data_IF_594348947493
#
_entry.id   IF_594348947493
#
_cell.length_a   1.000
_cell.length_b   1.000
_cell.length_c   1.000
_cell.angle_alpha   90.00
_cell.angle_beta   90.00
_cell.angle_gamma   90.00
#
_symmetry.space_group_name_H-M   'P 1'
#
loop_
_entity.id
_entity.type
_entity.pdbx_description
1 polymer ?
#
# COMPACT_ATOMS: atom_id res chain seq x y z
N UNK A 1 19.36 -18.93 -2.98
CA UNK A 1 19.93 -19.70 -3.94
C UNK A 1 20.64 -18.68 -4.97
N UNK A 2 19.18 -18.13 -6.01
CA UNK A 2 19.68 -17.98 -7.11
C UNK A 2 19.91 -17.09 -7.54
N UNK A 3 19.72 -15.72 -6.34
CA UNK A 3 21.16 -14.73 -5.88
C UNK A 3 22.63 -15.22 -6.18
N UNK A 4 22.50 -15.64 -5.66
CA UNK A 4 24.63 -16.53 -5.64
C UNK A 4 24.57 -16.91 -6.87
N UNK A 5 23.75 -17.84 -7.56
CA UNK A 5 23.92 -18.07 -9.49
C UNK A 5 24.29 -16.59 -10.03
N UNK A 6 23.31 -16.15 -10.25
CA UNK A 6 23.48 -14.71 -10.83
C UNK A 6 24.37 -14.23 -10.76
N UNK A 7 24.78 -13.51 -9.56
CA UNK A 7 26.16 -13.11 -9.10
C UNK A 7 27.64 -13.54 -9.78
N UNK A 8 27.26 -15.36 -9.47
CA UNK A 8 28.73 -16.16 -10.30
C UNK A 8 28.79 -16.29 -11.41
N UNK A 9 27.11 -15.98 -11.92
CA UNK A 9 27.70 -16.67 -13.64
C UNK A 9 27.42 -14.95 -14.47
N UNK A 10 27.39 -13.80 -13.18
CA UNK A 10 27.57 -12.46 -14.23
C UNK A 10 26.08 -12.18 -15.15
N UNK A 11 24.69 -12.72 -14.40
CA UNK A 11 23.59 -12.49 -15.38
C UNK A 11 23.03 -11.36 -14.06
N UNK A 12 22.78 -10.34 -14.83
CA UNK A 12 21.85 -9.12 -14.46
C UNK A 12 20.56 -9.72 -13.89
N UNK A 13 20.15 -8.70 -13.23
CA UNK A 13 18.68 -8.99 -12.59
C UNK A 13 17.65 -8.31 -13.69
N UNK A 14 17.00 -8.88 -14.12
CA UNK A 14 15.92 -9.00 -15.46
C UNK A 14 14.45 -9.07 -15.27
N UNK A 15 13.47 -8.07 -15.91
CA UNK A 15 12.31 -8.05 -16.03
C UNK A 15 11.74 -9.66 -16.01
N UNK A 16 10.48 -9.27 -15.41
CA UNK A 16 9.59 -11.44 -15.75
C UNK A 16 9.15 -11.29 -17.01
N UNK A 17 8.83 -10.19 -17.40
CA UNK A 17 7.85 -10.75 -18.36
C UNK A 17 8.43 -10.26 -19.91
N UNK A 18 9.71 -9.15 -19.95
CA UNK A 18 10.53 -9.06 -21.14
C UNK A 18 11.85 -9.99 -21.08
N UNK A 19 12.62 -10.02 -20.12
CA UNK A 19 13.44 -10.75 -19.84
C UNK A 19 14.74 -9.30 -19.98
N UNK A 20 14.35 -8.63 -20.34
CA UNK A 20 15.37 -7.47 -20.19
C UNK A 20 16.02 -6.72 -19.04
N UNK A 21 17.67 -6.62 -18.92
CA UNK A 21 17.85 -6.32 -18.00
C UNK A 21 17.44 -5.06 -17.25
N UNK A 22 16.94 -4.86 -15.94
CA UNK A 22 16.58 -3.83 -15.63
C UNK A 22 17.34 -2.53 -15.27
N UNK A 23 18.40 -2.71 -15.82
CA UNK A 23 19.14 -1.67 -15.73
C UNK A 23 19.00 -0.94 -17.27
N UNK A 24 18.39 -1.55 -18.26
CA UNK A 24 17.74 -0.56 -19.51
C UNK A 24 16.84 -0.09 -19.70
N UNK A 25 15.73 -0.18 -18.90
CA UNK A 25 14.66 0.79 -18.45
C UNK A 25 14.96 2.25 -18.09
N UNK A 26 13.82 2.89 -18.70
CA UNK A 26 14.41 4.61 -18.46
C UNK A 26 13.59 4.43 -16.93
N UNK A 27 12.77 3.99 -16.34
CA UNK A 27 12.76 3.91 -14.60
C UNK A 27 12.62 2.76 -13.97
N UNK A 28 12.74 2.45 -13.17
CA UNK A 28 12.91 1.31 -12.17
C UNK A 28 12.44 2.15 -10.69
N UNK A 29 10.77 1.56 -10.56
CA UNK A 29 9.76 1.99 -9.70
C UNK A 29 9.86 0.75 -8.10
N UNK A 30 9.86 1.23 -7.44
CA UNK A 30 10.20 0.25 -6.22
C UNK A 30 9.31 0.70 -4.70
N UNK A 31 8.10 -0.44 -4.30
CA UNK A 31 7.18 0.03 -3.64
C UNK A 31 7.81 -0.26 -1.94
N UNK A 32 8.15 0.52 -1.22
CA UNK A 32 9.14 0.62 -0.11
C UNK A 32 7.59 0.13 1.21
N UNK A 33 7.35 -0.80 1.62
CA UNK A 33 6.25 -0.92 2.00
C UNK A 33 6.23 -1.02 3.44
N UNK A 34 7.80 -1.71 4.13
CA UNK A 34 7.90 -1.32 5.40
C UNK A 34 9.44 -1.40 5.33
N UNK A 35 10.60 -0.98 6.44
CA UNK A 35 12.00 -0.28 6.40
C UNK A 35 12.87 -1.68 6.45
N UNK A 36 12.57 -2.94 6.73
CA UNK A 36 13.07 -4.31 6.68
C UNK A 36 13.07 -4.67 5.31
N UNK A 37 12.94 -3.86 4.20
CA UNK A 37 12.87 -4.15 2.74
C UNK A 37 14.12 -3.53 2.52
N UNK A 38 14.43 -3.11 2.94
CA UNK A 38 15.50 -1.42 2.28
C UNK A 38 16.82 -2.49 2.10
N UNK A 39 17.62 -3.51 2.71
CA UNK A 39 18.44 -4.27 2.46
C UNK A 39 18.23 -4.86 0.70
N UNK A 40 17.02 -5.24 1.22
CA UNK A 40 16.17 -6.03 -0.58
C UNK A 40 16.24 -4.78 -1.93
N UNK A 41 16.12 -3.64 -1.59
CA UNK A 41 16.70 -2.49 -2.41
C UNK A 41 18.17 -2.34 -2.72
N UNK A 42 18.81 -2.18 -2.12
CA UNK A 42 20.32 -2.51 -2.85
C UNK A 42 20.83 -3.87 -3.19
N UNK A 43 20.15 -4.84 -2.93
CA UNK A 43 20.60 -6.15 -3.50
C UNK A 43 19.96 -5.96 -4.74
N UNK A 44 18.54 -5.49 -5.42
CA UNK A 44 17.69 -5.05 -6.41
C UNK A 44 18.95 -4.01 -7.89
N UNK A 45 19.60 -3.37 -7.18
CA UNK A 45 20.00 -2.48 -7.51
C UNK A 45 21.81 -2.98 -8.13
N UNK A 46 21.69 -3.79 -7.04
CA UNK A 46 23.60 -4.52 -6.79
C UNK A 46 23.47 -5.45 -8.13
N UNK A 47 22.29 -6.64 -8.01
CA UNK A 47 22.21 -7.39 -9.25
C UNK A 47 21.81 -6.61 -10.72
N UNK A 48 21.28 -5.57 -10.27
CA UNK A 48 20.61 -5.06 -11.88
C UNK A 48 22.09 -4.28 -12.01
N UNK A 49 23.12 -4.09 -11.75
CA UNK A 49 24.17 -3.43 -12.11
C UNK A 49 23.91 -1.71 -12.23
N UNK A 50 22.87 -1.46 -11.21
CA UNK A 50 23.38 0.36 -11.43
C UNK A 50 23.48 0.32 -9.95
N UNK A 51 24.38 1.68 -10.14
CA UNK A 51 25.12 2.22 -8.99
C UNK A 51 24.50 2.73 -7.94
N UNK A 52 24.55 2.22 -6.45
CA UNK A 52 23.92 1.77 -5.34
C UNK A 52 23.48 3.65 -5.05
N UNK A 53 24.72 4.47 -5.05
CA UNK A 53 24.06 5.63 -4.68
C UNK A 53 23.72 6.52 -6.25
N UNK A 54 22.42 7.30 -6.07
CA UNK A 54 21.75 8.39 -7.23
C UNK A 54 22.98 9.10 -7.46
N UNK A 55 23.80 9.76 -7.06
CA UNK A 55 25.12 10.29 -7.20
C UNK A 55 26.07 9.84 -8.24
N UNK A 56 25.98 8.78 -8.19
CA UNK A 56 26.69 8.28 -9.11
C UNK A 56 25.86 7.49 -10.79
N UNK A 57 24.92 7.69 -10.45
CA UNK A 57 23.95 7.26 -12.07
C UNK A 57 24.03 8.64 -13.25
N UNK A 58 24.30 7.64 -14.39
CA UNK A 58 24.80 8.95 -15.89
C UNK A 58 23.56 8.71 -16.29
N UNK A 59 23.29 9.57 -17.35
CA UNK A 59 21.82 9.70 -18.13
C UNK A 59 21.91 8.61 -18.67
N UNK A 60 22.51 7.63 -18.93
CA UNK A 60 21.78 6.35 -19.36
C UNK A 60 21.59 5.29 -18.45
N UNK A 61 21.32 5.59 -17.55
CA UNK A 61 20.89 4.84 -15.94
C UNK A 61 19.15 5.19 -15.90
N UNK A 62 18.79 4.07 -15.14
CA UNK A 62 17.41 4.36 -15.15
C UNK A 62 17.27 5.23 -13.73
N UNK A 63 16.08 6.27 -13.97
CA UNK A 63 15.35 6.73 -13.07
C UNK A 63 15.39 6.11 -11.80
N UNK A 64 15.18 5.85 -10.32
CA UNK A 64 15.46 4.88 -9.58
C UNK A 64 14.53 5.84 -8.99
N UNK A 65 12.91 5.47 -8.61
CA UNK A 65 12.15 5.84 -7.88
C UNK A 65 11.28 5.19 -6.77
N UNK A 66 11.18 5.78 -5.37
CA UNK A 66 10.46 4.61 -4.63
C UNK A 66 9.03 5.69 -4.38
N UNK A 67 7.60 4.88 -4.06
CA UNK A 67 6.75 4.63 -3.49
C UNK A 67 6.23 4.09 -2.47
N UNK A 68 4.97 4.16 -1.69
CA UNK A 68 4.68 3.36 -0.51
C UNK A 68 4.67 4.19 0.77
N UNK A 69 4.38 3.49 1.56
CA UNK A 69 4.30 4.14 2.98
C UNK A 69 5.31 4.51 4.00
N UNK A 70 6.45 4.15 2.94
CA UNK A 70 7.99 4.45 3.97
C UNK A 70 8.26 5.64 2.95
N UNK A 71 7.90 6.10 2.42
CA UNK A 71 8.45 7.36 1.82
C UNK A 71 7.67 8.69 2.48
N UNK A 72 6.90 8.29 3.60
CA UNK A 72 6.68 9.39 4.71
C UNK A 72 7.83 9.79 5.28
N UNK A 73 9.04 8.94 5.59
CA UNK A 73 10.68 9.27 6.28
C UNK A 73 11.73 8.77 5.50
N UNK A 74 11.61 9.45 4.23
CA UNK A 74 12.85 8.75 3.00
C UNK A 74 14.33 8.74 3.44
N UNK A 75 14.50 9.29 4.58
CA UNK A 75 15.90 9.99 4.42
C UNK A 75 16.92 8.89 4.90
N UNK A 76 16.85 8.04 5.80
CA UNK A 76 16.99 6.75 5.65
C UNK A 76 18.06 6.27 4.65
N UNK A 77 17.04 5.90 3.69
CA UNK A 77 17.87 5.73 2.39
C UNK A 77 17.80 6.90 1.13
N UNK A 78 17.79 7.79 1.25
CA UNK A 78 17.81 8.92 0.13
C UNK A 78 18.96 8.91 -0.55
N UNK A 79 19.83 8.56 -0.30
CA UNK A 79 21.40 8.75 -1.05
C UNK A 79 21.03 7.10 -2.21
N UNK A 80 19.97 6.54 -2.04
CA UNK A 80 20.24 5.30 -2.78
C UNK A 80 18.93 5.77 -4.17
N UNK A 81 18.09 6.68 -3.97
CA UNK A 81 16.67 7.10 -4.92
C UNK A 81 17.25 8.29 -5.60
N UNK A 82 16.73 8.58 -6.61
CA UNK A 82 16.78 9.39 -7.40
C UNK A 82 15.72 10.52 -7.03
N UNK A 83 13.94 9.65 -6.89
CA UNK A 83 12.70 10.49 -6.39
C UNK A 83 12.16 9.86 -5.28
N UNK A 84 11.60 10.50 -4.49
CA UNK A 84 10.52 9.83 -3.87
C UNK A 84 9.18 10.00 -4.50
N UNK A 85 8.19 9.56 -4.07
CA UNK A 85 6.89 9.95 -4.40
C UNK A 85 6.26 9.73 -3.24
N UNK A 86 5.52 10.97 -2.74
CA UNK A 86 4.92 10.85 -1.15
C UNK A 86 3.22 11.17 -1.83
N UNK A 87 2.69 9.79 -1.57
CA UNK A 87 0.91 9.74 -2.18
C UNK A 87 0.74 8.69 -2.66
N UNK A 88 -0.71 8.90 -3.20
CA UNK A 88 -1.37 7.88 -3.83
C UNK A 88 -0.94 7.77 -5.44
N UNK A 89 -0.60 6.86 -5.80
CA UNK A 89 0.08 6.67 -6.85
C UNK A 89 -0.65 7.13 -8.44
N UNK A 90 -1.90 6.82 -8.68
CA UNK A 90 -3.03 7.04 -9.46
C UNK A 90 -3.17 8.90 -9.74
N UNK A 91 -2.00 9.47 -9.09
CA UNK A 91 -2.18 11.09 -9.23
C UNK A 91 -1.10 11.60 -10.22
N UNK A 92 0.41 10.92 -10.09
CA UNK A 92 1.38 11.56 -10.17
C UNK A 92 2.23 10.88 -11.84
N UNK A 93 1.62 9.67 -12.30
CA UNK A 93 2.46 9.09 -13.26
C UNK A 93 2.51 9.75 -14.79
N UNK A 94 1.14 10.45 -14.87
CA UNK A 94 1.21 11.44 -16.24
C UNK A 94 1.83 12.38 -16.39
N UNK A 95 1.97 13.55 -15.35
CA UNK A 95 3.06 14.22 -15.36
C UNK A 95 4.27 13.98 -15.80
N UNK A 96 4.61 12.91 -14.66
CA UNK A 96 6.39 12.66 -14.89
C UNK A 96 6.49 12.25 -16.17
N UNK A 97 6.10 11.21 -16.35
CA UNK A 97 6.01 10.70 -18.08
C UNK A 97 5.51 11.39 -18.67
N UNK A 98 5.03 12.36 -19.38
CA UNK A 98 4.82 13.13 -19.65
C UNK A 98 5.82 14.70 -20.17
N UNK A 99 6.46 14.71 -19.00
CA UNK A 99 7.61 14.88 -18.64
C UNK A 99 8.97 14.74 -19.43
N UNK A 100 9.27 13.48 -19.12
CA UNK A 100 10.36 12.80 -19.50
C UNK A 100 10.19 12.00 -21.06
N UNK A 101 8.68 12.25 -21.92
CA UNK A 101 8.58 11.86 -22.75
C UNK A 101 9.24 13.50 -23.76
N UNK A 102 8.46 14.80 -23.03
CA UNK A 102 8.91 15.65 -24.24
C UNK A 102 10.16 16.00 -24.24
N UNK A 103 10.77 15.73 -22.85
CA UNK A 103 12.52 16.28 -23.07
C UNK A 103 13.50 14.87 -23.78
N UNK A 104 12.74 13.72 -23.88
CA UNK A 104 13.98 12.66 -24.90
C UNK A 104 13.21 13.10 -26.56
N UNK A 105 11.66 13.70 -27.15
CA UNK A 105 11.23 14.25 -28.10
C UNK A 105 11.94 15.30 -28.48
N UNK A 106 12.75 16.24 -28.04
CA UNK A 106 13.00 17.72 -27.78
C UNK A 106 14.75 17.47 -27.65
N UNK A 107 15.12 16.25 -27.62
CA UNK A 107 16.83 16.09 -27.57
C UNK A 107 17.13 17.16 -26.28
N UNK A 108 16.76 17.23 -25.38
CA UNK A 108 16.85 18.43 -24.34
C UNK A 108 16.95 17.45 -22.98
N UNK A 109 16.88 15.98 -23.18
CA UNK A 109 17.29 15.25 -22.07
C UNK A 109 19.00 15.07 -21.25
N UNK A 110 18.40 15.78 -19.89
CA UNK A 110 19.92 14.96 -19.48
C UNK A 110 18.88 15.05 -18.01
N UNK A 111 19.90 14.23 -16.84
CA UNK A 111 19.38 13.20 -15.85
C UNK A 111 19.01 14.73 -14.72
N UNK A 112 20.21 15.74 -14.59
CA UNK A 112 19.96 16.91 -13.95
C UNK A 112 18.94 17.83 -14.22
N UNK A 113 18.49 18.27 -15.78
CA UNK A 113 17.63 19.22 -15.65
C UNK A 113 15.82 18.38 -15.76
N UNK A 114 16.02 16.61 -16.28
CA UNK A 114 14.87 15.86 -16.16
C UNK A 114 14.61 16.08 -14.17
N UNK A 115 15.37 15.64 -13.37
CA UNK A 115 15.28 15.79 -11.97
C UNK A 115 14.55 16.79 -11.21
N UNK A 116 15.41 18.19 -11.70
CA UNK A 116 14.97 19.29 -11.52
C UNK A 116 13.66 19.83 -11.52
N UNK A 117 12.94 19.71 -12.81
CA UNK A 117 11.89 19.64 -13.80
C UNK A 117 11.15 19.12 -12.56
N UNK A 118 11.10 17.89 -12.72
CA UNK A 118 10.41 16.50 -11.89
C UNK A 118 10.13 17.29 -10.32
N UNK A 119 10.78 17.89 -9.55
CA UNK A 119 10.81 18.05 -8.49
C UNK A 119 9.91 19.24 -7.93
N UNK A 120 9.55 19.88 -9.10
CA UNK A 120 7.90 20.82 -9.11
C UNK A 120 6.84 20.14 -9.39
N UNK A 121 6.92 19.06 -9.07
CA UNK A 121 5.98 17.97 -9.82
C UNK A 121 5.12 17.54 -8.52
N UNK A 122 3.76 17.89 -7.95
CA UNK A 122 3.41 17.56 -6.53
C UNK A 122 3.58 16.21 -5.95
N UNK A 123 3.83 16.38 -5.00
CA UNK A 123 4.43 14.96 -4.27
C UNK A 123 5.61 14.33 -4.87
N UNK A 124 6.67 14.87 -5.44
CA UNK A 124 7.61 14.02 -5.68
C UNK A 124 8.93 14.77 -4.97
N UNK A 125 9.65 13.89 -4.26
CA UNK A 125 10.93 14.59 -3.68
C UNK A 125 12.13 13.78 -4.26
N UNK A 126 12.99 14.95 -3.90
CA UNK A 126 14.07 14.90 -5.22
C UNK A 126 15.51 14.79 -4.19
N UNK A 127 15.80 14.07 -3.35
CA UNK A 127 16.70 14.25 -2.22
C UNK A 127 17.78 15.06 -2.53
N UNK A 128 18.85 15.22 -3.49
CA UNK A 128 19.87 15.79 -4.16
C UNK A 128 19.67 16.99 -4.18
N UNK A 129 18.30 17.81 -4.51
CA UNK A 129 18.05 18.84 -4.60
C UNK A 129 17.81 19.50 -2.67
N UNK A 130 17.80 18.85 -1.69
CA UNK A 130 18.13 19.47 -0.33
C UNK A 130 19.19 19.13 0.46
N UNK A 131 19.58 19.94 1.37
CA UNK A 131 20.36 20.38 1.91
C UNK A 131 19.88 20.17 3.96
N UNK A 132 20.49 19.42 4.75
CA UNK A 132 20.25 19.19 5.74
C UNK A 132 21.57 20.27 6.76
N UNK A 133 20.65 20.51 7.29
CA UNK A 133 22.11 21.58 8.48
C UNK A 133 22.20 20.78 9.88
N UNK A 134 22.95 20.23 10.62
CA UNK A 134 22.60 20.07 12.01
C UNK A 134 22.83 20.70 13.12
N UNK A 135 22.77 21.42 14.43
CA UNK A 135 23.05 21.92 15.72
C UNK A 135 24.39 20.65 16.10
N UNK A 136 24.83 21.16 17.14
CA UNK A 136 25.94 20.68 17.85
C UNK A 136 25.62 19.28 18.56
N UNK A 137 24.27 19.20 18.76
CA UNK A 137 23.74 18.59 19.35
C UNK A 137 23.49 17.32 19.24
N UNK A 138 23.53 17.42 17.36
CA UNK A 138 23.36 16.21 16.38
C UNK A 138 21.33 16.67 16.30
N UNK A 139 20.65 17.20 16.66
CA UNK A 139 19.35 17.53 15.90
C UNK A 139 19.54 18.61 15.11
N UNK A 140 18.40 18.87 13.55
CA UNK A 140 18.44 18.94 12.38
C UNK A 140 18.16 20.33 13.21
N UNK A 141 18.92 21.74 12.58
CA UNK A 141 18.97 23.11 12.90
C UNK A 141 17.93 23.86 11.37
N UNK A 142 18.48 23.28 10.18
CA UNK A 142 17.66 23.71 8.98
C UNK A 142 18.15 22.21 7.81
N UNK A 143 16.50 22.62 7.12
CA UNK A 143 16.59 21.37 5.96
C UNK A 143 15.88 22.26 4.75
N UNK A 144 16.39 22.48 4.21
CA UNK A 144 15.76 23.23 3.28
C UNK A 144 16.33 23.30 1.43
N UNK A 145 15.39 23.66 0.19
CA UNK A 145 15.86 23.60 -1.11
C UNK A 145 17.41 24.06 -1.08
N UNK A 146 17.93 23.35 -2.10
CA UNK A 146 19.38 24.37 -2.61
C UNK A 146 19.20 25.37 -3.33
N UNK A 147 17.70 25.11 -4.42
CA UNK A 147 17.28 26.03 -5.56
C UNK A 147 15.60 26.95 -5.24
N UNK A 148 15.85 28.28 -5.10
CA UNK A 148 15.03 28.68 -5.31
C UNK A 148 13.06 28.53 -5.27
N UNK A 149 13.36 27.74 -6.54
CA UNK A 149 12.32 27.12 -7.42
C UNK A 149 12.01 25.78 -7.10
N UNK A 150 12.44 25.25 -6.17
CA UNK A 150 12.02 23.95 -5.71
C UNK A 150 11.06 23.98 -4.25
N UNK A 151 10.24 23.46 -4.18
CA UNK A 151 9.51 23.57 -2.61
C UNK A 151 9.96 23.43 -1.55
N UNK A 152 9.90 24.13 -0.68
CA UNK A 152 10.58 24.05 0.55
C UNK A 152 9.72 22.80 1.52
N UNK A 153 8.44 22.30 0.89
CA UNK A 153 7.74 21.07 1.48
C UNK A 153 7.01 20.19 0.74
N UNK A 154 7.06 19.22 0.61
CA UNK A 154 6.26 18.11 -0.15
C UNK A 154 5.16 17.73 0.57
N UNK A 155 4.32 18.27 -0.24
CA UNK A 155 2.61 17.87 -0.06
C UNK A 155 2.25 16.90 -0.41
N UNK A 156 1.91 15.46 0.52
CA UNK A 156 1.09 14.15 0.13
C UNK A 156 0.02 14.71 -1.11
N UNK A 157 0.46 13.35 -2.04
CA UNK A 157 -1.02 13.57 -3.11
C UNK A 157 -2.32 12.55 -2.19
N UNK A 158 -3.06 12.74 -2.66
CA UNK A 158 -4.36 12.02 -2.21
C UNK A 158 -5.45 12.10 -3.59
N UNK A 159 -5.94 10.59 -3.77
CA UNK A 159 -7.37 10.37 -4.12
C UNK A 159 -8.85 11.01 -4.31
N UNK A 160 -9.35 12.35 -4.43
CA UNK A 160 -10.31 13.05 -3.50
C UNK A 160 -10.97 12.30 -3.76
N UNK A 161 -11.41 11.55 -5.06
CA UNK A 161 -12.82 10.84 -5.51
C UNK A 161 -12.07 9.56 -5.91
N UNK A 162 -12.51 8.26 -4.74
CA UNK A 162 -11.77 6.96 -4.96
C UNK A 162 -12.80 6.51 -5.82
N UNK A 163 -13.98 6.42 -6.21
CA UNK A 163 -14.60 5.41 -7.15
C UNK A 163 -14.51 6.46 -8.95
N UNK A 164 -13.90 7.15 -9.24
CA UNK A 164 -13.19 7.69 -10.25
C UNK A 164 -11.85 7.43 -10.67
N UNK A 165 -11.34 6.85 -9.71
CA UNK A 165 -10.16 6.61 -9.58
C UNK A 165 -9.67 5.23 -10.71
N UNK A 166 -8.70 4.79 -10.88
CA UNK A 166 -8.66 4.03 -11.92
C UNK A 166 -8.45 2.47 -10.97
N UNK A 167 -9.40 1.35 -11.21
CA UNK A 167 -9.87 0.68 -10.68
C UNK A 167 -9.29 -0.69 -11.58
N UNK A 168 -9.13 -2.01 -11.57
CA UNK A 168 -8.43 -3.14 -12.60
C UNK A 168 -10.10 -3.68 -12.79
N UNK A 169 -10.70 -3.64 -13.72
CA UNK A 169 -11.62 -5.07 -13.63
C UNK A 169 -11.00 -6.52 -14.39
N UNK A 170 -10.30 -6.58 -14.88
CA UNK A 170 -9.31 -7.55 -15.09
C UNK A 170 -7.74 -8.14 -14.59
N UNK A 171 -7.62 -8.04 -12.71
CA UNK A 171 -6.47 -8.52 -12.56
C UNK A 171 -6.19 -9.93 -13.33
N UNK A 172 -4.59 -9.53 -13.02
CA UNK A 172 -4.20 -10.84 -13.47
C UNK A 172 -3.81 -12.00 -12.91
N UNK A 173 -4.36 -13.23 -13.34
CA UNK A 173 -5.17 -14.20 -12.91
C UNK A 173 -3.03 -15.54 -13.24
N UNK A 174 -2.49 -15.44 -11.64
CA UNK A 174 -1.00 -16.24 -12.19
C UNK A 174 -1.42 -17.85 -12.20
N UNK A 175 -0.07 -18.22 -13.53
CA UNK A 175 -0.09 -19.39 -13.86
C UNK A 175 0.28 -20.68 -12.29
N UNK A 176 0.52 -20.01 -11.57
CA UNK A 176 1.30 -20.84 -10.63
C UNK A 176 0.18 -20.53 -9.48
N UNK A 177 0.45 -21.46 -8.28
CA UNK A 177 -0.44 -21.19 -6.89
C UNK A 177 0.27 -20.17 -6.11
N UNK A 178 -0.25 -19.07 -5.92
CA UNK A 178 0.29 -18.16 -4.85
C UNK A 178 -1.01 -18.15 -4.05
N UNK A 179 -0.36 -17.63 -2.58
CA UNK A 179 -0.97 -17.21 -1.39
C UNK A 179 -2.33 -16.59 -1.09
N UNK A 180 -2.70 -15.39 -2.21
CA UNK A 180 -3.51 -14.93 -2.21
C UNK A 180 -4.24 -15.04 -3.84
N UNK A 181 -4.94 -16.20 -4.02
CA UNK A 181 -5.57 -16.70 -5.17
C UNK A 181 -7.15 -16.17 -4.69
N UNK A 182 -7.08 -14.95 -4.89
CA UNK A 182 -8.65 -14.06 -5.01
C UNK A 182 -9.08 -12.95 -5.36
N UNK A 183 -10.25 -12.49 -5.67
CA UNK A 183 -10.22 -11.04 -6.12
C UNK A 183 -10.36 -10.07 -4.72
N UNK A 184 -9.91 -9.03 -4.75
CA UNK A 184 -9.42 -8.33 -3.73
C UNK A 184 -10.24 -6.49 -4.18
N UNK A 185 -11.22 -6.62 -3.51
CA UNK A 185 -12.46 -5.40 -3.69
C UNK A 185 -11.79 -4.18 -2.48
N UNK A 186 -10.66 -3.07 -2.68
CA UNK A 186 -10.42 -1.73 -1.82
C UNK A 186 -11.86 -1.64 -2.17
N UNK A 187 -13.05 -1.35 -0.42
CA UNK A 187 -14.25 -0.62 -0.45
C UNK A 187 -14.07 0.72 -0.07
N UNK A 188 -12.40 1.41 0.93
CA UNK A 188 -12.48 2.62 1.35
C UNK A 188 -10.68 2.23 1.83
N UNK A 189 -10.66 3.45 1.70
CA UNK A 189 -8.88 3.87 2.20
C UNK A 189 -8.95 4.98 3.23
N UNK A 190 -8.13 4.70 4.15
CA UNK A 190 -8.04 5.55 5.32
C UNK A 190 -8.72 4.77 6.50
N UNK A 191 -8.88 5.16 7.76
CA UNK A 191 -9.04 4.81 9.05
C UNK A 191 -9.94 6.12 9.92
N UNK A 192 -10.73 6.06 10.29
CA UNK A 192 -11.52 7.18 11.52
C UNK A 192 -10.69 6.96 12.86
N UNK A 193 -10.08 5.52 13.01
CA UNK A 193 -9.48 5.15 13.97
C UNK A 193 -8.28 5.90 14.83
N UNK A 194 -8.01 6.46 15.96
CA UNK A 194 -6.94 7.16 16.12
C UNK A 194 -6.01 6.07 17.16
N UNK A 195 -5.85 4.75 16.98
CA UNK A 195 -5.22 3.60 17.68
C UNK A 195 -3.42 4.30 17.53
N UNK A 196 -2.54 5.02 18.78
CA UNK A 196 -1.37 5.62 19.16
C UNK A 196 -0.12 4.77 18.08
N UNK A 197 -0.70 3.51 18.08
CA UNK A 197 0.82 2.69 17.52
C UNK A 197 0.37 2.34 15.68
N UNK A 198 -0.52 2.73 14.95
CA UNK A 198 -0.96 2.49 13.76
C UNK A 198 -0.33 3.73 12.64
N UNK A 199 0.43 3.61 12.22
CA UNK A 199 1.26 4.33 11.41
C UNK A 199 0.30 4.33 10.05
N UNK A 200 -0.65 3.09 9.56
CA UNK A 200 -1.41 3.13 8.49
C UNK A 200 -2.23 4.10 8.62
N UNK A 201 -3.08 4.21 9.94
CA UNK A 201 -4.42 5.21 10.72
C UNK A 201 -3.91 6.80 10.19
N UNK A 202 -2.52 7.16 10.15
CA UNK A 202 -1.87 8.38 9.99
C UNK A 202 -1.31 8.17 8.35
N UNK A 203 -0.75 7.65 7.68
CA UNK A 203 -0.47 7.47 6.29
C UNK A 203 -1.77 7.76 5.19
N UNK A 204 -2.85 7.22 5.97
CA UNK A 204 -3.51 6.56 4.55
C UNK A 204 -5.01 7.74 4.75
N UNK A 205 -4.84 8.96 5.79
CA UNK A 205 -5.73 9.75 6.17
C UNK A 205 -6.09 10.56 4.62
N UNK A 206 -7.40 11.49 4.57
CA UNK A 206 -8.57 11.25 5.06
C UNK A 206 -8.94 9.66 4.74
N UNK A 207 -10.70 9.55 5.56
CA UNK A 207 -11.01 8.51 5.01
C UNK A 207 -11.70 8.28 3.92
N UNK A 208 -11.86 7.28 2.74
CA UNK A 208 -12.51 7.82 1.28
C UNK A 208 -13.09 6.40 1.11
N UNK A 209 -14.72 6.33 0.90
CA UNK A 209 -14.98 5.36 0.69
C UNK A 209 -15.40 5.14 -0.97
N UNK A 210 -15.41 4.00 -1.42
CA UNK A 210 -16.01 3.85 -2.75
C UNK A 210 -16.85 3.62 -2.95
N UNK A 211 -18.27 4.47 -3.71
CA UNK A 211 -19.42 4.21 -4.23
C UNK A 211 -19.96 2.62 -4.00
N UNK A 212 -20.75 2.36 -3.78
CA UNK A 212 -21.93 1.19 -3.31
C UNK A 212 -22.20 0.24 -4.74
N UNK A 213 -22.51 1.35 -5.59
CA UNK A 213 -22.81 0.90 -6.94
C UNK A 213 -21.15 0.52 -7.91
N UNK A 214 -20.22 1.81 -7.82
CA UNK A 214 -19.34 0.41 -8.11
C UNK A 214 -18.31 -0.69 -7.94
N UNK A 215 -18.85 -0.36 -6.57
CA UNK A 215 -18.17 -1.73 -5.63
C UNK A 215 -19.09 -2.99 -6.10
N UNK A 216 -20.12 -3.08 -6.70
CA UNK A 216 -21.14 -3.83 -7.26
C UNK A 216 -20.84 -4.19 -8.88
N UNK A 217 -20.22 -3.28 -9.32
CA UNK A 217 -19.69 -3.60 -10.73
C UNK A 217 -18.81 -4.15 -10.99
N UNK A 218 -17.34 -3.58 -9.87
CA UNK A 218 -16.50 -4.33 -10.37
C UNK A 218 -16.11 -5.62 -9.78
N UNK A 219 -17.13 -6.12 -8.32
CA UNK A 219 -16.94 -7.07 -7.82
C UNK A 219 -17.52 -8.24 -9.00
N UNK A 220 -19.03 -7.98 -9.97
CA UNK A 220 -19.28 -8.52 -10.85
C UNK A 220 -18.13 -8.98 -12.01
N UNK A 221 -17.43 -7.52 -12.24
CA UNK A 221 -16.69 -7.85 -13.24
C UNK A 221 -15.30 -8.51 -13.19
N UNK A 222 -14.66 -8.37 -12.15
CA UNK A 222 -13.96 -8.82 -11.35
C UNK A 222 -13.39 -10.34 -11.60
N UNK A 223 -14.71 -10.85 -11.03
CA UNK A 223 -14.94 -12.73 -10.37
C UNK A 223 -15.17 -13.05 -11.94
N UNK A 224 -16.46 -12.59 -12.70
CA UNK A 224 -16.46 -13.09 -14.56
C UNK A 224 -15.23 -13.25 -14.98
N UNK A 225 -14.75 -12.09 -15.31
CA UNK A 225 -13.19 -11.73 -15.88
C UNK A 225 -11.76 -12.84 -15.70
N UNK A 226 -11.69 -13.42 -14.28
CA UNK A 226 -10.83 -14.17 -13.50
C UNK A 226 -11.07 -15.62 -13.10
N UNK A 227 -12.63 -15.67 -13.12
CA UNK A 227 -13.01 -17.21 -12.46
C UNK A 227 -12.82 -17.41 -10.77
N UNK A 228 -12.18 -16.54 -10.26
CA UNK A 228 -11.99 -16.77 -9.12
C UNK A 228 -13.36 -17.05 -8.10
N UNK A 229 -12.85 -18.06 -7.41
CA UNK A 229 -13.67 -18.74 -5.92
C UNK A 229 -13.54 -18.31 -4.82
N UNK A 230 -13.09 -16.73 -4.49
CA UNK A 230 -12.95 -16.26 -3.13
C UNK A 230 -13.26 -14.38 -3.64
N UNK A 231 -13.91 -13.87 -2.92
CA UNK A 231 -13.28 -11.94 -3.19
C UNK A 231 -13.00 -11.70 -1.63
N UNK A 232 -12.27 -10.76 -1.27
CA UNK A 232 -11.91 -10.27 -0.38
C UNK A 232 -12.38 -8.54 -0.21
N UNK A 233 -12.82 -8.07 1.00
CA UNK A 233 -12.69 -6.88 0.57
C UNK A 233 -11.69 -6.14 1.63
N UNK A 234 -11.31 -5.54 1.04
CA UNK A 234 -10.10 -4.95 1.98
C UNK A 234 -10.38 -3.25 2.23
N UNK A 235 -9.74 -3.14 3.09
CA UNK A 235 -9.71 -1.76 4.16
C UNK A 235 -8.78 -2.02 5.38
N UNK A 236 -8.48 -0.96 6.22
CA UNK A 236 -8.30 -1.10 7.61
C UNK A 236 -9.16 -1.07 8.60
N UNK A 237 -10.15 -0.65 7.94
CA UNK A 237 -11.31 -1.20 9.42
C UNK A 237 -12.85 -1.54 8.10
N UNK A 238 -12.68 -2.73 8.23
CA UNK A 238 -14.34 -3.33 6.62
C UNK A 238 -15.69 -2.62 7.83
N UNK A 239 -15.30 -2.84 9.10
CA UNK A 239 -17.03 -2.55 9.96
C UNK A 239 -17.33 -1.42 9.66
N UNK A 240 -16.16 -0.09 9.38
CA UNK A 240 -16.63 1.09 9.63
C UNK A 240 -16.90 1.54 7.67
N UNK A 241 -16.88 0.84 6.86
CA UNK A 241 -17.34 1.33 5.89
C UNK A 241 -18.85 1.14 5.72
N UNK A 242 -18.92 2.63 5.12
CA UNK A 242 -21.23 2.46 5.51
C UNK A 242 -21.94 1.92 5.27
N UNK A 243 -21.75 2.02 3.86
CA UNK A 243 -22.92 0.72 2.73
C UNK A 243 -22.34 -1.35 3.24
N UNK A 244 -21.60 -1.33 4.04
CA UNK A 244 -21.29 -2.65 4.14
C UNK A 244 -22.26 -4.09 4.09
N UNK A 245 -23.49 -3.73 4.70
CA UNK A 245 -24.73 -4.71 4.92
C UNK A 245 -25.06 -4.92 3.60
N UNK A 246 -24.91 -3.94 2.94
CA UNK A 246 -26.18 -3.72 1.35
C UNK A 246 -24.97 -4.28 0.59
N UNK A 247 -23.49 -4.03 0.33
CA UNK A 247 -22.68 -4.56 -0.27
C UNK A 247 -22.46 -6.43 0.38
N UNK A 248 -22.96 -6.98 1.40
CA UNK A 248 -22.65 -7.70 1.31
C UNK A 248 -23.85 -8.90 1.16
N UNK A 249 -24.99 -8.35 1.43
CA UNK A 249 -26.22 -8.78 1.17
C UNK A 249 -26.03 -9.19 -0.58
N UNK A 250 -25.61 -8.03 -1.45
CA UNK A 250 -26.09 -7.77 -2.67
C UNK A 250 -24.62 -9.14 -3.18
N UNK A 251 -23.68 -9.22 -2.80
CA UNK A 251 -22.26 -10.29 -3.02
C UNK A 251 -22.76 -11.64 -2.64
N UNK A 252 -23.65 -12.07 -1.60
CA UNK A 252 -23.98 -13.58 -1.28
C UNK A 252 -25.39 -13.25 -2.22
N UNK A 253 -25.87 -12.40 -2.14
CA UNK A 253 -27.60 -13.10 -3.13
C UNK A 253 -26.39 -12.91 -4.67
N UNK A 254 -26.10 -12.66 -5.78
CA UNK A 254 -25.02 -12.51 -6.97
C UNK A 254 -24.85 -13.36 -7.09
N UNK A 255 -23.49 -14.32 -5.96
CA UNK A 255 -22.40 -15.51 -6.40
C UNK A 255 -22.60 -16.45 -5.50
N UNK A 256 -23.65 -16.52 -4.35
CA UNK A 256 -23.71 -17.58 -3.89
C UNK A 256 -24.01 -18.96 -4.23
N UNK A 257 -25.11 -19.05 -5.28
CA UNK A 257 -24.71 -20.00 -6.23
C UNK A 257 -23.73 -20.39 -7.10
N UNK A 258 -23.17 -19.73 -7.08
CA UNK A 258 -21.66 -19.55 -8.32
C UNK A 258 -20.47 -19.67 -7.25
N UNK A 259 -21.14 -20.30 -6.21
CA UNK A 259 -19.63 -21.36 -5.01
C UNK A 259 -18.79 -19.92 -4.88
N UNK A 260 -19.03 -18.69 -4.31
CA UNK A 260 -18.22 -17.77 -4.69
C UNK A 260 -17.84 -17.54 -3.11
N UNK A 261 -16.64 -17.77 -2.39
CA UNK A 261 -16.18 -17.32 -1.21
C UNK A 261 -16.36 -15.70 -0.54
N UNK A 262 -16.66 -15.59 0.34
CA UNK A 262 -16.55 -13.81 0.92
C UNK A 262 -15.76 -14.28 1.87
N UNK A 263 -14.50 -13.23 2.18
CA UNK A 263 -13.89 -12.97 3.23
C UNK A 263 -13.78 -11.46 3.43
N UNK A 264 -14.43 -11.58 4.71
CA UNK A 264 -13.99 -10.47 5.38
C UNK A 264 -12.69 -9.99 6.91
N UNK A 265 -11.38 -9.37 5.99
CA UNK A 265 -10.34 -9.49 7.18
C UNK A 265 -10.84 -7.60 7.34
N UNK A 266 -10.07 -7.51 8.81
CA UNK A 266 -10.18 -6.44 9.45
C UNK A 266 -11.19 -6.14 10.14
N UNK A 267 -11.69 -7.04 10.43
CA UNK A 267 -13.43 -6.74 11.40
C UNK A 267 -13.05 -6.09 13.18
N UNK A 268 -13.75 -5.13 13.25
CA UNK A 268 -14.08 -4.97 14.07
C UNK A 268 -14.56 -5.62 15.46
N UNK A 269 -14.10 -5.85 16.48
CA UNK A 269 -15.02 -6.67 17.25
C UNK A 269 -16.33 -5.89 18.16
N UNK A 270 -15.82 -4.72 18.22
CA UNK A 270 -17.08 -3.72 18.80
C UNK A 270 -18.55 -3.54 17.82
N UNK A 271 -18.04 -3.57 15.99
CA UNK A 271 -18.68 -3.25 15.16
C UNK A 271 -19.33 -4.92 14.35
N UNK A 272 -19.44 -6.18 15.41
CA UNK A 272 -19.43 -7.06 14.62
C UNK A 272 -21.02 -7.54 15.01
N UNK A 273 -21.95 -7.60 14.46
CA UNK A 273 -23.24 -8.21 14.05
C UNK A 273 -23.35 -9.70 13.38
N UNK A 274 -24.43 -10.33 14.63
CA UNK A 274 -24.58 -11.67 13.93
C UNK A 274 -25.24 -11.64 12.91
N UNK A 275 -26.29 -10.62 12.46
CA UNK A 275 -27.26 -10.99 11.09
C UNK A 275 -26.05 -9.84 10.08
N UNK A 276 -25.23 -9.60 9.62
CA UNK A 276 -24.76 -9.72 8.83
C UNK A 276 -23.49 -10.55 8.57
N UNK A 277 -22.88 -11.36 9.86
CA UNK A 277 -21.88 -12.57 9.57
C UNK A 277 -22.85 -13.45 9.17
N UNK A 278 -24.15 -13.66 9.69
CA UNK A 278 -24.85 -15.18 9.44
C UNK A 278 -24.91 -15.09 8.13
N UNK A 279 -25.50 -14.37 7.26
CA UNK A 279 -25.25 -14.09 6.09
C UNK A 279 -23.70 -14.53 5.66
N UNK A 280 -23.18 -14.33 5.99
CA UNK A 280 -21.29 -14.85 5.16
C UNK A 280 -21.35 -16.42 5.39
N UNK A 281 -21.88 -16.90 6.70
CA UNK A 281 -21.77 -18.35 6.83
C UNK A 281 -22.21 -19.41 6.29
N UNK A 282 -23.13 -19.30 5.51
CA UNK A 282 -23.70 -20.07 4.83
C UNK A 282 -22.73 -20.76 3.85
N UNK A 283 -21.63 -20.03 3.19
CA UNK A 283 -20.81 -20.42 2.15
C UNK A 283 -19.60 -21.29 2.62
N UNK A 284 -19.23 -20.48 3.58
CA UNK A 284 -17.79 -21.36 4.49
C UNK A 284 -17.65 -20.57 5.78
N UNK A 285 -17.08 -21.47 6.75
CA UNK A 285 -16.65 -20.68 7.77
C UNK A 285 -15.11 -20.52 7.78
N UNK A 286 -14.72 -19.51 8.29
CA UNK A 286 -13.60 -19.06 7.89
C UNK A 286 -12.94 -18.33 9.63
N UNK A 287 -11.71 -18.38 10.30
CA UNK A 287 -11.63 -18.44 11.64
C UNK A 287 -11.91 -16.86 11.86
N UNK A 288 -12.42 -16.62 12.91
CA UNK A 288 -12.93 -15.30 13.43
C UNK A 288 -11.85 -14.59 13.83
N UNK A 289 -11.04 -13.05 13.50
CA UNK A 289 -10.07 -12.39 14.12
C UNK A 289 -10.07 -11.27 14.26
N UNK A 290 -9.69 -10.86 15.95
CA UNK A 290 -9.98 -9.84 16.58
C UNK A 290 -8.74 -9.16 16.85
N UNK A 291 -8.56 -8.01 17.05
CA UNK A 291 -7.48 -7.51 17.94
C UNK A 291 -7.34 -6.43 18.93
N UNK A 292 -7.63 -6.93 19.97
CA UNK A 292 -7.81 -6.59 21.60
C UNK A 292 -6.93 -5.43 21.42
N UNK A 293 -5.16 -5.81 20.91
CA UNK A 293 -3.80 -5.26 20.98
C UNK A 293 -3.76 -4.97 22.57
N UNK A 294 -3.87 -4.85 23.47
CA UNK A 294 -3.95 -4.98 25.19
C UNK A 294 -4.66 -5.88 26.13
N UNK A 295 -4.12 -6.76 26.99
CA UNK A 295 -5.74 -7.34 27.97
C UNK A 295 -6.16 -6.18 28.77
N UNK A 296 -5.49 -5.11 29.22
CA UNK A 296 -5.72 -4.31 30.63
C UNK A 296 -6.59 -3.31 30.15
N UNK A 297 -7.53 -2.33 30.12
CA UNK A 297 -8.07 -1.58 30.01
C UNK A 297 -7.42 -0.39 29.89
N UNK A 298 -6.70 -0.10 30.69
CA UNK A 298 -5.47 1.03 30.83
C UNK A 298 -4.81 0.98 30.02
N UNK A 299 -3.83 -0.41 29.38
CA UNK A 299 -3.70 -0.82 27.97
C UNK A 299 -4.12 0.07 26.26
N UNK A 300 -5.53 -0.64 26.87
CA UNK A 300 -6.23 -0.42 25.74
C UNK A 300 -6.74 1.34 25.73
N UNK A 301 -6.46 1.86 26.39
CA UNK A 301 -7.05 3.37 26.87
C UNK A 301 -5.97 3.84 26.09
N UNK A 302 -4.23 4.09 26.68
CA UNK A 302 -3.19 4.14 25.97
C UNK A 302 -2.84 4.07 24.91
N UNK A 303 -3.19 3.44 24.44
CA UNK A 303 -2.87 3.27 22.72
C UNK A 303 -4.53 3.68 22.43
N UNK A 304 -5.06 4.20 22.58
CA UNK A 304 -6.31 5.12 22.09
C UNK A 304 -7.11 4.00 21.05
N UNK A 305 -7.26 2.25 21.50
CA UNK A 305 -8.03 1.52 21.06
C UNK A 305 -9.04 1.30 20.91
N UNK A 306 -10.33 2.16 21.91
CA UNK A 306 -11.29 2.04 21.98
C UNK A 306 -12.53 1.37 22.14
N UNK A 307 -11.99 0.23 22.87
CA UNK A 307 -12.41 -1.11 23.28
C UNK A 307 -12.43 -1.38 24.81
N UNK A 308 -13.73 -1.45 25.26
CA UNK A 308 -13.60 -2.27 26.41
C UNK A 308 -13.87 -3.82 26.57
N UNK A 309 -13.56 -3.99 27.65
CA UNK A 309 -14.05 -5.18 28.54
C UNK A 309 -15.29 -6.10 27.67
N UNK A 310 -15.89 -5.81 27.76
CA UNK A 310 -17.68 -6.01 27.49
C UNK A 310 -17.89 -6.28 26.23
N UNK A 311 -17.24 -5.10 25.21
CA UNK A 311 -17.30 -5.24 23.62
C UNK A 311 -16.21 -6.44 23.38
N UNK A 312 -15.26 -6.69 23.94
CA UNK A 312 -14.78 -7.66 23.53
C UNK A 312 -15.48 -9.64 24.02
N UNK A 313 -15.77 -9.17 25.63
CA UNK A 313 -16.35 -10.64 26.01
C UNK A 313 -17.62 -10.77 24.66
N UNK A 314 -18.36 -9.56 24.51
CA UNK A 314 -19.81 -9.49 23.74
C UNK A 314 -19.47 -10.42 22.22
N UNK A 315 -18.74 -9.68 22.04
CA UNK A 315 -18.03 -9.63 20.40
C UNK A 315 -17.71 -11.39 20.19
N UNK A 316 -16.90 -11.65 21.16
CA UNK A 316 -16.58 -13.15 21.26
C UNK A 316 -17.82 -14.26 21.46
N UNK A 317 -18.33 -13.87 22.24
CA UNK A 317 -19.54 -14.31 22.62
C UNK A 317 -21.03 -14.83 21.60
N UNK A 318 -21.11 -13.30 20.98
CA UNK A 318 -21.55 -13.62 19.05
C UNK A 318 -21.20 -14.60 18.38
N UNK A 319 -19.41 -14.34 18.71
CA UNK A 319 -19.22 -15.12 17.01
C UNK A 319 -19.64 -17.08 17.43
N UNK A 320 -19.93 -17.21 18.93
CA UNK A 320 -19.73 -18.54 19.58
C UNK A 320 -21.01 -19.13 19.32
N UNK A 321 -21.93 -18.18 19.44
CA UNK A 321 -23.52 -18.02 19.61
C UNK A 321 -24.13 -18.30 17.75
N UNK A 322 -23.10 -17.78 16.89
CA UNK A 322 -23.16 -17.80 15.05
C UNK A 322 -22.50 -19.07 15.46
N UNK A 323 -22.14 -19.43 15.61
CA UNK A 323 -21.36 -21.11 15.51
C UNK A 323 -20.15 -21.52 15.28
N UNK A 324 -18.81 -20.50 15.47
CA UNK A 324 -17.86 -20.69 15.29
C UNK A 324 -17.17 -21.58 16.72
N UNK A 325 -16.28 -22.22 16.06
CA UNK A 325 -15.99 -23.01 17.35
C UNK A 325 -14.28 -22.27 17.47
N UNK A 326 -14.06 -21.60 17.15
CA UNK A 326 -12.42 -20.68 17.48
C UNK A 326 -12.00 -19.22 16.95
N UNK A 327 -12.02 -18.35 18.35
CA UNK A 327 -11.67 -17.18 17.61
C UNK A 327 -10.64 -16.94 18.18
N UNK A 328 -9.69 -16.37 17.25
CA UNK A 328 -8.24 -15.64 17.06
C UNK A 328 -8.24 -14.39 17.62
N UNK A 329 -7.85 -14.09 18.82
CA UNK A 329 -7.21 -12.74 19.45
C UNK A 329 -5.31 -12.34 19.68
N UNK A 330 -5.73 -11.07 18.94
CA UNK A 330 -4.20 -10.68 18.68
C UNK A 330 -4.09 -9.68 20.02
N UNK A 331 -2.61 -9.48 20.81
CA UNK A 331 -1.69 -9.13 21.84
C UNK A 331 -0.84 -8.40 21.29
N UNK A 332 -0.44 -7.21 21.25
CA UNK A 332 1.08 -6.69 21.36
C UNK A 332 1.84 -7.22 22.46
N UNK A 333 2.93 -7.04 22.36
CA UNK A 333 3.71 -7.33 23.26
C UNK A 333 4.63 -6.23 23.44
N UNK A 334 5.37 -5.84 24.17
CA UNK A 334 6.27 -4.84 24.99
C UNK A 334 5.60 -3.11 24.60
N UNK A 335 4.69 -3.07 25.32
CA UNK A 335 3.61 -1.92 25.33
C UNK A 335 3.80 -1.24 26.73
#
# INVERSE_FOLDING_TARGET
DLHKIMKEQDIPLFALETQDPIRDFDFLCMTLQYELCYPNILQILDLGKIPLKACQRTDDMPIVIGGGPCTYNPEPIADFFDIFYIGEGETVYDDLFDLYNRMKEDDSYNRHDFLHEAAKIPGLYVPAFYEVSYKQDGTIADFRPIYDDIPATIHRQVVENMSESVYPDKPLVPFIKVTQDRVVLEIQRGCIRGCRFCQAGMVYRPLRERSLEMLKEKAYQMLTNTGHEEISLSSLSSSDYTCLEELLTFLIDEFKDKGVNISLPSLRIDAFSLDVMSKVQDIRKSSLTFAPEAGSQRLRDVINKGLTKENILHGAGLAFEGGWNKVKLYFMLGQ
#
